data_IF_275898368889
#
_entry.id   IF_275898368889
#
_cell.length_a   1.000
_cell.length_b   1.000
_cell.length_c   1.000
_cell.angle_alpha   90.00
_cell.angle_beta   90.00
_cell.angle_gamma   90.00
#
_symmetry.space_group_name_H-M   'P 1'
#
loop_
_entity.id
_entity.type
_entity.pdbx_description
1 polymer ?
#
# COMPACT_ATOMS: atom_id res chain seq x y z
N UNK A 1 -5.03 28.67 -25.18
CA UNK A 1 -3.33 28.62 -24.74
C UNK A 1 -3.47 27.04 -24.65
N UNK A 2 -2.17 26.54 -24.82
CA UNK A 2 -1.30 25.16 -25.13
C UNK A 2 -0.63 24.91 -24.19
N UNK A 3 -0.87 23.23 -23.60
CA UNK A 3 -0.16 23.01 -23.00
C UNK A 3 1.14 22.44 -22.92
N UNK A 4 2.16 22.46 -21.94
CA UNK A 4 3.45 22.21 -21.58
C UNK A 4 3.45 20.83 -20.92
N UNK A 5 4.43 20.00 -21.13
CA UNK A 5 5.22 19.33 -20.31
C UNK A 5 6.07 19.74 -19.53
N UNK A 6 5.55 19.36 -18.50
CA UNK A 6 6.57 20.60 -16.91
C UNK A 6 7.11 19.16 -16.37
N UNK A 7 7.33 17.91 -16.40
CA UNK A 7 7.98 17.19 -15.61
C UNK A 7 7.29 15.27 -16.26
N UNK A 8 8.35 14.69 -16.22
CA UNK A 8 8.00 13.37 -16.60
C UNK A 8 8.67 12.21 -15.42
N UNK A 9 7.80 11.14 -14.37
CA UNK A 9 8.00 10.61 -13.60
C UNK A 9 7.51 8.74 -14.01
N UNK A 10 8.69 8.24 -12.78
CA UNK A 10 8.38 6.91 -13.09
C UNK A 10 8.21 6.47 -11.68
N UNK A 11 7.72 5.29 -11.47
CA UNK A 11 7.49 4.70 -9.97
C UNK A 11 7.25 3.17 -10.29
N UNK A 12 8.06 2.47 -8.90
CA UNK A 12 7.61 1.04 -8.80
C UNK A 12 5.83 0.83 -8.33
N UNK A 13 5.76 -0.65 -8.48
CA UNK A 13 4.35 -0.74 -8.01
C UNK A 13 4.80 -1.98 -7.05
N UNK A 14 4.25 -1.48 -5.88
CA UNK A 14 4.82 -2.87 -4.79
C UNK A 14 3.54 -3.94 -5.39
N UNK A 15 3.92 -5.20 -5.49
CA UNK A 15 3.13 -6.10 -5.47
C UNK A 15 3.53 -7.54 -4.88
N UNK A 16 2.40 -8.50 -4.80
CA UNK A 16 3.23 -9.88 -4.33
C UNK A 16 2.51 -10.58 -5.81
N UNK A 17 2.98 -11.82 -5.77
CA UNK A 17 2.76 -12.76 -7.00
C UNK A 17 1.41 -12.68 -7.10
N UNK A 18 0.55 -12.85 -6.47
CA UNK A 18 -0.86 -12.85 -6.92
C UNK A 18 -1.83 -11.55 -6.81
N UNK A 19 -0.47 -10.49 -6.53
CA UNK A 19 -1.31 -8.56 -6.98
C UNK A 19 -2.39 -8.20 -5.94
N UNK A 20 -2.16 -9.15 -4.63
CA UNK A 20 -3.15 -8.58 -3.40
C UNK A 20 -2.85 -7.77 -2.67
N UNK A 21 -3.43 -7.52 -1.91
CA UNK A 21 -2.23 -7.02 -0.61
C UNK A 21 -2.26 -7.41 0.58
N UNK A 22 -1.34 -8.02 1.26
CA UNK A 22 -0.90 -8.18 2.59
C UNK A 22 -0.66 -7.81 3.65
N UNK A 23 -1.11 -8.38 4.55
CA UNK A 23 -0.57 -7.85 5.96
C UNK A 23 -0.12 -8.79 6.89
N UNK A 24 1.13 -8.90 7.35
CA UNK A 24 1.45 -9.81 8.22
C UNK A 24 1.71 -9.66 9.35
N UNK A 25 1.51 -9.83 10.64
CA UNK A 25 1.78 -9.37 11.94
C UNK A 25 2.94 -10.44 12.75
N UNK A 26 4.15 -9.84 12.92
CA UNK A 26 4.54 -11.02 14.40
C UNK A 26 4.41 -9.51 15.30
N UNK A 27 5.14 -10.44 16.19
CA UNK A 27 5.18 -10.02 18.16
C UNK A 27 5.53 -8.46 18.44
N UNK A 28 6.15 -7.73 17.24
CA UNK A 28 7.01 -6.21 17.50
C UNK A 28 6.90 -5.85 15.76
N UNK A 29 6.50 -6.51 15.11
CA UNK A 29 6.39 -5.81 13.60
C UNK A 29 5.32 -6.24 12.71
N UNK A 30 4.71 -4.80 12.55
CA UNK A 30 3.58 -5.09 11.20
C UNK A 30 4.22 -5.03 9.56
N UNK A 31 3.88 -6.07 9.08
CA UNK A 31 4.28 -5.64 7.44
C UNK A 31 3.33 -5.52 6.81
N UNK A 32 3.33 -5.00 5.62
CA UNK A 32 2.35 -4.35 4.91
C UNK A 32 2.73 -4.30 3.12
N UNK A 33 2.06 -4.33 2.06
CA UNK A 33 2.67 -4.53 1.06
C UNK A 33 1.34 -5.06 -0.37
N UNK A 34 1.77 -5.14 -1.47
CA UNK A 34 0.81 -5.81 -2.61
C UNK A 34 0.18 -4.58 -2.66
N UNK A 35 -0.11 -3.40 -2.41
CA UNK A 35 -1.62 -2.47 -2.67
C UNK A 35 -1.13 -2.05 -4.34
N UNK A 36 -0.15 -2.58 -5.42
CA UNK A 36 -0.54 -2.16 -6.29
C UNK A 36 -0.95 -0.47 -6.84
N UNK A 37 -1.82 -1.12 -7.91
CA UNK A 37 -2.57 0.58 -8.61
C UNK A 37 -3.08 1.31 -7.47
N UNK A 38 -3.71 0.88 -6.64
CA UNK A 38 -4.55 0.83 -5.86
C UNK A 38 -4.53 1.50 -4.40
N UNK A 39 -3.15 1.55 -4.32
CA UNK A 39 -2.58 1.82 -2.48
C UNK A 39 -3.03 3.21 -1.96
N UNK A 40 -3.03 4.35 -2.98
CA UNK A 40 -3.62 5.60 -2.81
C UNK A 40 -5.42 5.20 -1.87
N UNK A 41 -6.03 4.29 -2.63
CA UNK A 41 -7.47 4.01 -2.29
C UNK A 41 -7.85 3.50 -1.10
N UNK A 42 -6.70 2.59 -1.26
CA UNK A 42 -7.01 1.36 -0.10
C UNK A 42 -6.18 1.50 1.24
N UNK A 43 -5.50 2.23 1.28
CA UNK A 43 -4.79 3.37 2.80
C UNK A 43 -5.30 3.16 3.57
N UNK A 44 -7.04 4.01 3.77
CA UNK A 44 -7.45 3.97 4.99
C UNK A 44 -8.21 2.63 6.20
N UNK A 45 -8.30 1.52 4.73
CA UNK A 45 -8.98 0.77 4.87
C UNK A 45 -7.69 -0.43 5.51
N UNK A 46 -6.21 -0.48 5.42
CA UNK A 46 -5.55 -0.96 5.05
C UNK A 46 -4.61 -0.80 6.54
N UNK A 47 -4.87 0.42 7.23
CA UNK A 47 -4.44 0.66 7.94
C UNK A 47 -5.39 0.69 9.45
N UNK A 48 -6.55 0.77 8.59
CA UNK A 48 -7.30 0.11 10.10
C UNK A 48 -7.23 -1.55 10.28
N UNK A 49 -7.34 -2.40 9.23
CA UNK A 49 -7.25 -3.91 9.55
C UNK A 49 -6.41 -3.79 10.31
N UNK A 50 -4.75 -2.98 9.89
CA UNK A 50 -3.56 -3.32 10.51
C UNK A 50 -3.81 -3.18 12.08
N UNK A 51 -4.18 -1.90 12.32
CA UNK A 51 -4.14 -1.36 13.60
C UNK A 51 -5.34 -2.57 14.45
N UNK A 52 -6.49 -2.97 13.92
CA UNK A 52 -7.43 -4.10 14.58
C UNK A 52 -6.82 -5.28 14.67
N UNK A 53 -5.57 -5.36 13.53
CA UNK A 53 -5.29 -6.58 14.01
C UNK A 53 -3.91 -7.35 14.49
N UNK A 54 -3.34 -5.98 14.98
CA UNK A 54 -1.97 -6.25 15.89
C UNK A 54 -1.30 -4.84 16.27
N UNK A 55 -1.68 -4.09 17.25
CA UNK A 55 -1.04 -3.60 18.19
C UNK A 55 -1.16 -4.30 19.72
N UNK A 56 -2.01 -4.93 19.72
CA UNK A 56 -2.93 -5.44 21.15
C UNK A 56 -3.92 -6.49 21.20
N UNK A 57 -2.49 -8.16 20.79
CA UNK A 57 -3.47 -9.17 21.09
C UNK A 57 -2.19 -9.59 21.65
#
# INVERSE_FOLDING_TARGET
>A
AEARIVNMVTNCRPTLRDNLPAITQDKRLTRINGLYRHGYLLAPAVVEEALNGGILK
#
